data_IF_914592856693
#
_entry.id   IF_914592856693
#
_cell.length_a   1.000
_cell.length_b   1.000
_cell.length_c   1.000
_cell.angle_alpha   90.00
_cell.angle_beta   90.00
_cell.angle_gamma   90.00
#
_symmetry.space_group_name_H-M   'P 1'
#
loop_
_entity.id
_entity.type
_entity.pdbx_description
1 polymer ?
#
# COMPACT_ATOMS: atom_id res chain seq x y z
N UNK A 1 9.21 -29.33 7.11
CA UNK A 1 10.63 -30.21 6.48
C UNK A 1 10.03 -31.44 5.91
N UNK A 2 9.17 -32.27 6.65
CA UNK A 2 8.77 -33.67 6.52
C UNK A 2 8.17 -33.58 5.17
N UNK A 3 7.06 -32.79 4.94
CA UNK A 3 6.81 -32.77 3.68
C UNK A 3 7.42 -32.21 2.49
N UNK A 4 7.93 -31.45 2.65
CA UNK A 4 9.26 -31.38 1.22
C UNK A 4 10.06 -32.38 1.09
N UNK A 5 10.38 -33.23 2.35
CA UNK A 5 11.28 -34.87 1.83
C UNK A 5 10.24 -35.37 1.21
N UNK A 6 8.92 -36.05 1.67
CA UNK A 6 8.05 -37.01 1.26
C UNK A 6 8.11 -35.84 -0.46
N UNK A 7 7.74 -34.97 -0.28
CA UNK A 7 7.52 -34.63 -1.95
C UNK A 7 8.69 -34.43 -2.91
N UNK A 8 9.85 -34.89 -1.73
CA UNK A 8 11.27 -34.90 -2.83
C UNK A 8 11.82 -33.85 -3.62
N UNK A 9 11.69 -32.69 -3.02
CA UNK A 9 11.20 -31.18 -2.96
C UNK A 9 12.80 -30.76 -2.29
N UNK A 10 13.65 -30.55 -2.35
CA UNK A 10 15.06 -30.22 -1.26
C UNK A 10 14.63 -28.60 -1.09
N UNK A 11 14.19 -27.62 -2.10
CA UNK A 11 13.98 -26.21 -1.64
C UNK A 11 12.59 -25.85 -0.72
N UNK A 12 11.75 -26.92 -1.04
CA UNK A 12 10.83 -26.93 0.23
C UNK A 12 11.15 -26.70 1.78
N UNK A 13 12.26 -28.05 1.78
CA UNK A 13 13.10 -28.58 2.83
C UNK A 13 13.60 -27.28 3.84
N UNK A 14 14.75 -26.47 2.97
CA UNK A 14 15.42 -25.56 3.10
C UNK A 14 14.34 -24.34 3.28
N UNK A 15 13.15 -24.31 3.09
CA UNK A 15 12.14 -23.26 2.85
C UNK A 15 11.56 -23.15 4.33
N UNK A 16 11.41 -24.58 4.71
CA UNK A 16 10.93 -25.01 5.72
C UNK A 16 11.78 -24.50 7.13
N UNK A 17 13.11 -24.67 6.61
CA UNK A 17 13.96 -24.37 7.30
C UNK A 17 14.37 -22.63 7.61
N UNK A 18 14.58 -22.28 7.01
CA UNK A 18 14.24 -20.39 6.78
C UNK A 18 13.12 -20.34 7.36
N UNK A 19 11.92 -20.81 7.34
CA UNK A 19 10.59 -19.88 7.69
C UNK A 19 10.96 -20.13 9.79
N UNK A 20 11.54 -21.25 10.17
CA UNK A 20 11.65 -21.54 11.44
C UNK A 20 12.49 -20.86 11.71
N UNK A 21 13.67 -20.28 11.34
CA UNK A 21 14.78 -19.24 11.63
C UNK A 21 13.81 -18.03 11.25
N UNK A 22 13.26 -17.48 11.00
CA UNK A 22 12.41 -16.29 10.38
C UNK A 22 11.78 -16.24 12.08
N UNK A 23 10.87 -17.09 12.32
CA UNK A 23 9.86 -17.06 13.42
C UNK A 23 10.69 -16.94 14.54
N UNK A 24 11.79 -17.15 14.53
CA UNK A 24 12.38 -17.60 15.89
C UNK A 24 13.61 -16.11 16.13
N UNK A 25 13.65 -15.67 15.16
CA UNK A 25 14.08 -13.88 15.45
C UNK A 25 13.12 -12.74 15.26
N UNK A 26 11.35 -12.96 15.04
CA UNK A 26 10.41 -12.33 15.33
C UNK A 26 10.22 -12.88 16.80
N UNK A 27 10.44 -13.53 17.23
CA UNK A 27 10.04 -13.82 18.64
C UNK A 27 10.62 -13.26 19.46
N UNK A 28 12.68 -13.30 19.35
CA UNK A 28 14.01 -13.01 19.83
C UNK A 28 13.26 -11.28 19.77
N UNK A 29 12.83 -10.48 18.83
CA UNK A 29 12.57 -9.25 18.63
C UNK A 29 11.48 -8.27 19.22
N UNK A 30 10.93 -9.27 19.50
CA UNK A 30 9.12 -9.35 20.21
C UNK A 30 8.37 -8.25 18.90
N UNK A 31 8.49 -8.79 18.19
CA UNK A 31 7.65 -8.34 16.90
C UNK A 31 6.82 -9.52 16.56
N UNK A 32 5.48 -8.94 16.08
CA UNK A 32 4.54 -9.66 15.51
C UNK A 32 3.89 -9.27 13.62
N UNK A 33 4.01 -9.91 13.06
CA UNK A 33 3.58 -9.72 11.69
C UNK A 33 2.12 -9.94 11.73
N UNK A 34 1.53 -9.12 10.27
CA UNK A 34 0.10 -9.52 10.12
C UNK A 34 -0.25 -11.41 10.01
N UNK A 35 0.68 -11.87 9.35
CA UNK A 35 0.37 -13.53 9.43
C UNK A 35 0.35 -13.98 10.56
N UNK A 36 1.26 -14.12 11.69
CA UNK A 36 2.00 -14.27 13.16
C UNK A 36 0.43 -13.72 13.67
N UNK A 37 -0.25 -12.90 13.68
CA UNK A 37 -0.80 -12.33 14.20
C UNK A 37 -2.15 -13.82 14.48
N UNK A 38 -2.60 -13.80 13.55
CA UNK A 38 -3.65 -15.07 13.22
C UNK A 38 -3.12 -16.39 13.73
N UNK A 39 -2.08 -16.78 13.68
CA UNK A 39 -1.19 -18.17 14.14
C UNK A 39 -0.96 -18.22 15.48
N UNK A 40 -0.67 -16.69 16.07
CA UNK A 40 -0.14 -17.30 17.77
C UNK A 40 -1.33 -16.89 18.35
N UNK A 41 -2.97 -16.03 17.75
CA UNK A 41 -4.00 -16.25 18.35
C UNK A 41 -4.42 -17.96 18.53
N UNK A 42 -4.70 -18.63 17.14
CA UNK A 42 -4.95 -19.67 17.44
C UNK A 42 -4.16 -20.97 18.28
N UNK A 43 -2.31 -20.40 18.39
CA UNK A 43 -1.85 -21.40 19.59
C UNK A 43 -2.48 -21.16 20.82
N UNK A 44 -2.90 -19.66 20.90
CA UNK A 44 -3.14 -19.54 22.45
C UNK A 44 -4.62 -19.91 23.08
N UNK A 45 -5.33 -20.38 21.80
CA UNK A 45 -6.45 -20.89 21.89
C UNK A 45 -6.91 -22.51 22.00
N UNK A 46 -5.34 -22.99 21.88
CA UNK A 46 -4.91 -24.11 22.48
C UNK A 46 -4.92 -24.67 24.31
N UNK A 47 -4.69 -23.00 24.54
CA UNK A 47 -5.03 -23.09 26.02
C UNK A 47 -6.43 -23.04 26.26
N UNK A 48 -7.03 -24.28 27.64
CA UNK A 48 -7.90 -24.18 27.92
C UNK A 48 -8.47 -23.18 28.75
N UNK A 49 -8.13 -22.57 29.38
CA UNK A 49 -8.55 -21.55 30.14
C UNK A 49 -8.16 -20.21 29.50
N UNK A 50 -7.96 -20.23 28.54
CA UNK A 50 -7.81 -18.79 27.46
C UNK A 50 -9.03 -18.97 26.89
N UNK A 51 -9.22 -20.46 26.11
CA UNK A 51 -10.26 -20.29 25.36
C UNK A 51 -11.45 -20.54 25.74
N UNK A 52 -11.88 -20.92 26.94
CA UNK A 52 -12.72 -20.76 27.84
C UNK A 52 -13.05 -19.20 28.06
N UNK A 53 -12.08 -18.61 28.28
CA UNK A 53 -12.70 -17.27 28.49
C UNK A 53 -13.27 -16.66 27.31
N UNK A 54 -12.47 -16.59 26.39
CA UNK A 54 -12.51 -16.01 24.66
C UNK A 54 -13.78 -16.47 24.27
N UNK A 55 -14.22 -18.06 24.00
CA UNK A 55 -15.53 -18.22 23.69
C UNK A 55 -16.43 -18.02 24.59
N UNK A 56 -16.21 -18.04 26.07
CA UNK A 56 -17.85 -18.43 27.51
C UNK A 56 -18.04 -16.39 26.75
N UNK A 57 -17.15 -15.55 26.08
CA UNK A 57 -17.92 -13.88 25.57
C UNK A 57 -18.63 -13.66 24.66
N UNK A 58 -18.42 -15.24 23.70
CA UNK A 58 -18.79 -15.30 22.07
C UNK A 58 -20.34 -15.35 22.04
N UNK A 59 -21.63 -14.50 21.91
CA UNK A 59 -22.98 -15.38 21.85
C UNK A 59 -23.18 -15.30 20.36
N UNK A 60 -22.13 -14.99 18.94
CA UNK A 60 -22.20 -15.09 17.73
C UNK A 60 -20.96 -14.87 16.94
N UNK A 61 -20.68 -15.70 16.19
CA UNK A 61 -19.72 -15.19 15.34
C UNK A 61 -20.05 -15.05 13.69
N UNK A 62 -20.38 -13.65 13.26
CA UNK A 62 -20.74 -12.96 12.25
C UNK A 62 -19.33 -12.61 11.48
N UNK A 63 -19.37 -13.64 9.89
CA UNK A 63 -17.84 -13.27 8.94
C UNK A 63 -18.70 -12.80 7.54
N UNK A 64 -17.98 -11.56 7.73
CA UNK A 64 -18.44 -10.68 5.98
C UNK A 64 -16.93 -11.56 4.95
N UNK A 65 -17.39 -11.41 4.17
CA UNK A 65 -16.51 -12.33 2.81
C UNK A 65 -15.74 -13.61 3.04
N UNK A 66 -16.38 -14.36 3.87
CA UNK A 66 -16.02 -15.70 4.12
C UNK A 66 -15.40 -16.69 3.22
N UNK A 67 -15.61 -15.99 1.61
CA UNK A 67 -14.89 -16.74 0.35
C UNK A 67 -13.25 -16.04 0.36
N UNK A 68 -12.75 -14.88 0.94
CA UNK A 68 -11.61 -14.59 0.97
C UNK A 68 -10.82 -14.90 1.98
N UNK A 69 -11.57 -15.87 3.19
CA UNK A 69 -10.70 -16.67 3.85
C UNK A 69 -9.40 -17.34 4.06
N UNK A 70 -7.95 -17.33 4.27
CA UNK A 70 -7.69 -18.74 4.27
C UNK A 70 -7.72 -19.76 5.22
N UNK A 71 -7.05 -21.02 4.91
CA UNK A 71 -7.60 -21.68 5.90
C UNK A 71 -7.23 -21.71 7.57
N UNK A 72 -6.21 -20.27 7.97
CA UNK A 72 -5.70 -20.13 9.37
C UNK A 72 -6.89 -19.21 9.92
N UNK A 73 -7.36 -18.58 8.77
CA UNK A 73 -8.27 -17.49 9.25
C UNK A 73 -9.70 -18.16 9.29
N UNK A 74 -9.94 -19.26 8.83
CA UNK A 74 -11.54 -20.18 9.02
C UNK A 74 -11.39 -20.78 10.08
N UNK A 75 -9.68 -21.66 10.22
CA UNK A 75 -9.59 -22.41 11.92
C UNK A 75 -9.71 -21.68 13.09
N UNK A 76 -9.37 -20.11 12.95
CA UNK A 76 -9.69 -19.11 13.73
C UNK A 76 -10.84 -18.83 14.24
N UNK A 77 -11.69 -18.99 13.00
CA UNK A 77 -13.42 -18.81 13.46
C UNK A 77 -13.72 -19.69 13.54
N UNK A 78 -13.35 -21.06 13.55
CA UNK A 78 -13.91 -22.33 14.38
C UNK A 78 -13.31 -22.56 15.40
N UNK A 79 -12.60 -21.98 15.87
CA UNK A 79 -12.02 -21.70 17.30
C UNK A 79 -12.81 -21.09 18.36
N UNK A 80 -13.15 -19.95 18.10
CA UNK A 80 -14.01 -18.64 18.35
C UNK A 80 -15.50 -19.21 18.15
N UNK A 81 -16.05 -20.07 17.62
CA UNK A 81 -17.27 -20.28 17.53
C UNK A 81 -18.18 -21.87 18.29
N UNK A 82 -16.68 -22.04 18.91
CA UNK A 82 -16.93 -23.18 19.36
C UNK A 82 -17.84 -23.82 19.68
N UNK A 83 -18.57 -23.19 20.62
CA UNK A 83 -20.17 -23.38 21.37
C UNK A 83 -21.17 -22.01 20.78
N UNK A 84 -20.55 -21.03 19.73
CA UNK A 84 -21.53 -20.16 19.85
C UNK A 84 -22.07 -20.41 18.55
N UNK A 85 -23.26 -20.14 17.63
CA UNK A 85 -23.61 -19.62 15.74
C UNK A 85 -22.04 -19.11 15.28
N UNK A 86 -22.91 -19.33 14.21
CA UNK A 86 -21.62 -18.86 12.97
C UNK A 86 -22.71 -18.37 11.80
N UNK A 87 -22.93 -17.01 11.47
CA UNK A 87 -23.34 -16.65 10.50
C UNK A 87 -22.41 -15.86 9.45
N UNK A 88 -22.05 -16.60 8.43
CA UNK A 88 -21.05 -16.27 7.07
C UNK A 88 -21.78 -16.14 5.39
N UNK A 89 -21.70 -14.53 5.12
CA UNK A 89 -22.21 -13.99 4.09
C UNK A 89 -20.59 -14.55 2.93
N UNK A 90 -21.09 -14.51 2.14
CA UNK A 90 -19.91 -15.15 1.17
C UNK A 90 -20.35 -15.17 -0.85
N UNK A 91 -19.81 -14.77 -1.65
CA UNK A 91 -19.81 -14.92 -3.07
C UNK A 91 -18.60 -15.58 -3.56
N UNK A 92 -18.88 -16.89 -3.96
CA UNK A 92 -17.49 -17.72 -4.60
C UNK A 92 -16.89 -17.26 -5.89
N UNK A 93 -18.18 -16.52 -6.43
CA UNK A 93 -17.89 -15.44 -7.49
C UNK A 93 -16.95 -14.27 -7.88
N UNK A 94 -16.71 -14.01 -6.80
CA UNK A 94 -15.98 -12.41 -6.33
C UNK A 94 -14.67 -13.13 -5.39
N UNK A 95 -13.77 -14.57 -5.19
CA UNK A 95 -12.70 -13.91 -4.67
C UNK A 95 -11.59 -13.80 -5.26
N UNK A 96 -11.20 -12.76 -4.78
CA UNK A 96 -10.21 -12.13 -5.61
C UNK A 96 -8.00 -12.82 -4.64
N UNK A 97 -8.62 -12.47 -3.76
CA UNK A 97 -7.52 -13.14 -2.79
C UNK A 97 -6.80 -14.57 -2.48
N UNK A 98 -6.95 -15.52 -3.75
CA UNK A 98 -6.26 -16.71 -4.44
C UNK A 98 -4.68 -16.73 -3.93
N UNK A 99 -4.56 -15.33 -4.89
CA UNK A 99 -2.93 -15.38 -4.70
C UNK A 99 -1.85 -15.04 -3.43
N UNK A 100 -3.02 -14.98 -2.16
CA UNK A 100 -2.44 -14.51 -0.69
C UNK A 100 -3.04 -15.89 0.34
N UNK A 101 -3.35 -16.85 -0.74
CA UNK A 101 -3.75 -18.47 0.58
C UNK A 101 -5.63 -18.33 0.65
N UNK A 102 -6.42 -17.14 0.04
CA UNK A 102 -7.81 -17.85 0.16
C UNK A 102 -8.10 -18.84 -0.43
N UNK A 103 -8.65 -19.48 0.79
CA UNK A 103 -9.76 -21.16 0.02
C UNK A 103 -10.44 -21.16 -0.95
N UNK A 104 -10.16 -21.72 -1.75
CA UNK A 104 -11.13 -21.76 -2.98
C UNK A 104 -12.35 -22.56 -2.85
N UNK A 105 -12.10 -23.68 -1.74
CA UNK A 105 -13.22 -24.55 -1.24
C UNK A 105 -14.31 -24.14 -0.10
N UNK A 106 -13.33 -22.48 0.73
CA UNK A 106 -13.85 -22.25 1.93
C UNK A 106 -15.90 -22.57 1.85
N UNK A 107 -16.35 -22.11 1.13
CA UNK A 107 -17.76 -21.89 0.77
C UNK A 107 -18.40 -23.01 0.81
N UNK A 108 -17.58 -24.42 -0.16
CA UNK A 108 -17.97 -25.74 -0.69
C UNK A 108 -17.83 -26.22 1.12
N UNK A 109 -17.07 -26.20 1.63
CA UNK A 109 -16.50 -26.93 2.55
C UNK A 109 -17.27 -26.19 4.15
N UNK A 110 -18.17 -25.30 3.89
CA UNK A 110 -18.43 -24.80 5.33
C UNK A 110 -19.18 -25.89 6.12
N UNK A 111 -19.72 -27.03 5.91
CA UNK A 111 -20.62 -27.65 6.58
C UNK A 111 -19.36 -28.41 7.32
N UNK A 112 -18.51 -28.98 6.77
CA UNK A 112 -17.36 -29.30 7.42
C UNK A 112 -16.54 -28.75 8.32
N UNK A 113 -16.44 -27.49 8.12
CA UNK A 113 -15.88 -26.50 9.26
C UNK A 113 -16.96 -25.84 10.44
N UNK A 114 -17.63 -25.93 10.48
CA UNK A 114 -19.15 -25.28 10.91
C UNK A 114 -20.28 -26.25 11.37
N UNK A 115 -20.31 -27.24 10.85
CA UNK A 115 -21.79 -28.01 11.02
C UNK A 115 -21.50 -29.00 12.39
N UNK A 116 -22.33 -28.66 13.25
CA UNK A 116 -23.12 -29.99 13.99
C UNK A 116 -23.98 -31.06 13.71
N UNK A 117 -24.22 -32.07 14.07
CA UNK A 117 -24.86 -33.35 14.00
C UNK A 117 -26.38 -32.48 14.69
N UNK A 118 -26.69 -32.14 15.64
CA UNK A 118 -27.29 -31.13 16.28
C UNK A 118 -28.35 -30.35 15.54
N UNK A 119 -27.57 -29.41 14.53
CA UNK A 119 -27.32 -28.12 13.86
C UNK A 119 -26.56 -28.51 12.73
N UNK A 120 -27.62 -28.37 11.71
CA UNK A 120 -27.43 -28.82 10.37
C UNK A 120 -26.84 -27.22 9.75
N UNK A 121 -26.04 -26.93 8.79
CA UNK A 121 -25.70 -26.09 8.04
C UNK A 121 -26.62 -25.16 7.39
N UNK A 122 -27.49 -24.53 7.64
CA UNK A 122 -28.56 -23.57 6.72
C UNK A 122 -28.13 -22.71 5.56
N UNK A 123 -28.30 -23.14 4.13
CA UNK A 123 -27.68 -22.32 2.82
C UNK A 123 -28.95 -21.40 2.94
N UNK A 124 -29.12 -20.15 2.43
CA UNK A 124 -29.73 -18.98 2.10
C UNK A 124 -29.33 -18.38 0.95
N UNK A 125 -29.39 -18.43 -0.31
CA UNK A 125 -29.29 -17.48 -1.69
C UNK A 125 -29.62 -16.82 -1.66
N UNK A 126 -29.15 -15.46 -1.50
CA UNK A 126 -29.45 -13.86 -1.57
C UNK A 126 -29.56 -14.05 -3.82
N UNK A 127 -30.63 -13.58 -4.04
CA UNK A 127 -31.06 -13.97 -5.48
C UNK A 127 -31.30 -12.45 -6.02
N UNK A 128 -31.80 -11.41 -4.77
CA UNK A 128 -32.21 -10.11 -5.10
C UNK A 128 -31.00 -9.26 -5.35
N UNK A 129 -30.11 -8.99 -6.74
CA UNK A 129 -30.06 -7.70 -7.12
C UNK A 129 -30.56 -6.39 -6.90
N UNK A 130 -29.70 -5.50 -5.89
CA UNK A 130 -30.27 -4.20 -5.49
C UNK A 130 -29.20 -3.09 -6.21
N UNK A 131 -28.23 -3.37 -6.77
CA UNK A 131 -26.97 -2.31 -7.05
C UNK A 131 -26.90 -1.94 -8.68
N UNK A 132 -27.44 -2.31 -9.04
CA UNK A 132 -26.80 -2.55 -11.18
C UNK A 132 -28.10 -3.14 -11.82
N UNK A 133 -28.87 -2.36 -12.90
CA UNK A 133 -29.82 -2.63 -13.90
C UNK A 133 -29.44 -4.40 -14.82
N UNK A 134 -30.61 -4.58 -15.41
CA UNK A 134 -29.94 -5.52 -16.21
C UNK A 134 -28.87 -5.80 -17.24
N UNK A 135 -28.73 -4.71 -17.84
CA UNK A 135 -27.22 -4.40 -18.80
C UNK A 135 -26.46 -5.01 -18.24
N UNK A 136 -25.95 -4.64 -16.71
CA UNK A 136 -24.72 -4.74 -16.07
C UNK A 136 -24.79 -6.09 -15.98
N UNK A 137 -26.22 -6.51 -15.04
CA UNK A 137 -26.34 -7.81 -14.88
C UNK A 137 -25.84 -9.03 -16.04
N UNK A 138 -26.27 -9.12 -17.48
CA UNK A 138 -26.08 -9.49 -18.36
C UNK A 138 -24.56 -9.98 -18.75
N UNK A 139 -23.90 -8.63 -18.68
CA UNK A 139 -22.19 -8.42 -18.93
C UNK A 139 -21.52 -9.08 -17.56
N UNK A 140 -22.46 -9.09 -16.04
CA UNK A 140 -21.63 -9.92 -15.16
C UNK A 140 -21.46 -11.78 -15.59
N UNK A 141 -22.94 -11.49 -16.26
CA UNK A 141 -23.14 -12.93 -16.23
C UNK A 141 -21.77 -13.78 -17.55
N UNK A 142 -22.21 -12.88 -18.21
CA UNK A 142 -21.35 -13.49 -19.27
C UNK A 142 -19.92 -13.74 -18.96
N UNK A 143 -19.58 -12.74 -17.96
CA UNK A 143 -18.12 -13.12 -17.55
C UNK A 143 -18.10 -14.43 -16.47
N UNK A 144 -18.99 -14.48 -15.59
CA UNK A 144 -19.08 -15.41 -14.62
C UNK A 144 -19.56 -16.70 -14.92
N UNK A 145 -19.71 -16.90 -15.81
CA UNK A 145 -20.14 -18.43 -16.64
C UNK A 145 -18.95 -18.72 -17.16
N UNK A 146 -17.77 -17.84 -17.73
CA UNK A 146 -16.49 -18.13 -18.02
C UNK A 146 -15.22 -18.66 -16.90
N UNK A 147 -15.46 -18.19 -15.58
CA UNK A 147 -14.69 -17.85 -14.01
C UNK A 147 -14.44 -19.93 -13.92
N UNK A 148 -13.43 -19.97 -13.82
CA UNK A 148 -13.37 -21.47 -13.22
C UNK A 148 -13.69 -21.63 -11.95
N UNK A 149 -14.22 -22.97 -11.34
CA UNK A 149 -14.77 -22.78 -10.33
C UNK A 149 -14.54 -24.41 -9.61
N UNK A 150 -13.87 -24.48 -7.96
CA UNK A 150 -13.91 -25.76 -7.35
C UNK A 150 -15.21 -26.60 -7.33
N UNK A 151 -15.08 -27.35 -7.55
CA UNK A 151 -16.16 -29.02 -7.68
C UNK A 151 -17.16 -28.42 -5.95
N UNK A 152 -18.37 -28.22 -6.61
CA UNK A 152 -19.08 -28.06 -5.07
C UNK A 152 -19.74 -26.87 -4.82
N UNK A 153 -19.16 -25.77 -5.26
CA UNK A 153 -19.16 -24.98 -5.61
C UNK A 153 -20.10 -24.13 -6.70
N UNK A 154 -21.50 -23.51 -5.91
CA UNK A 154 -22.33 -23.14 -7.06
C UNK A 154 -22.25 -21.71 -7.18
N UNK A 155 -22.85 -21.20 -7.92
CA UNK A 155 -22.73 -19.52 -8.74
C UNK A 155 -24.50 -19.31 -8.29
N UNK A 156 -24.37 -18.19 -7.83
CA UNK A 156 -25.97 -17.19 -7.88
C UNK A 156 -25.85 -16.37 -8.51
N UNK A 157 -26.36 -16.43 -9.86
CA UNK A 157 -26.49 -15.10 -10.25
C UNK A 157 -28.00 -14.28 -9.56
N UNK A 158 -27.26 -12.60 -9.59
CA UNK A 158 -28.73 -11.79 -8.85
C UNK A 158 -29.39 -11.96 -10.18
N UNK A 159 -30.46 -11.96 -9.75
CA UNK A 159 -31.78 -11.18 -10.20
C UNK A 159 -32.13 -10.30 -10.29
N UNK A 160 -32.42 -9.19 -10.91
CA UNK A 160 -32.24 -7.76 -11.00
C UNK A 160 -33.88 -7.39 -11.67
N UNK A 161 -34.29 -6.94 -10.65
CA UNK A 161 -35.75 -6.42 -11.35
C UNK A 161 -35.73 -5.21 -11.00
N UNK A 162 -36.75 -4.63 -12.57
CA UNK A 162 -36.88 -2.89 -12.59
C UNK A 162 -36.46 -2.55 -13.90
N UNK A 163 -36.64 -1.34 -14.38
CA UNK A 163 -36.05 -0.93 -15.67
C UNK A 163 -34.69 0.29 -15.18
N UNK A 164 -34.52 0.13 -13.88
CA UNK A 164 -32.87 0.55 -13.55
C UNK A 164 -32.48 1.01 -15.45
N UNK A 165 -32.11 2.00 -15.62
CA UNK A 165 -31.42 2.24 -17.08
C UNK A 165 -29.79 2.02 -16.48
N UNK A 166 -28.77 1.98 -17.39
CA UNK A 166 -27.65 1.74 -17.73
C UNK A 166 -27.16 0.69 -18.97
N UNK A 167 -25.58 1.29 -19.12
CA UNK A 167 -25.19 0.46 -20.52
C UNK A 167 -23.98 0.10 -20.14
N UNK A 168 -23.61 -0.96 -20.92
CA UNK A 168 -22.23 -1.48 -21.33
C UNK A 168 -21.59 -0.79 -22.48
N UNK A 169 -20.56 -0.42 -22.37
CA UNK A 169 -19.74 0.07 -23.95
C UNK A 169 -18.36 -0.60 -23.47
N UNK A 170 -18.23 -1.20 -24.59
CA UNK A 170 -16.48 -1.31 -25.11
C UNK A 170 -15.77 -0.38 -25.44
N UNK A 171 -14.60 0.31 -25.41
CA UNK A 171 -13.86 1.21 -26.16
C UNK A 171 -12.92 0.72 -26.36
N UNK A 172 -12.19 0.68 -27.86
CA UNK A 172 -11.02 -0.31 -28.25
C UNK A 172 -9.85 1.08 -28.45
N UNK A 173 -9.04 1.31 -28.20
CA UNK A 173 -7.73 2.79 -27.98
C UNK A 173 -6.40 1.80 -29.17
N UNK A 174 -5.96 3.11 -29.60
CA UNK A 174 -4.87 2.67 -30.41
C UNK A 174 -3.91 2.69 -29.56
N UNK A 175 -3.53 2.97 -27.64
CA UNK A 175 -2.90 2.76 -27.07
C UNK A 175 -3.30 3.24 -25.79
N UNK A 176 -2.13 3.65 -24.85
CA UNK A 176 -2.53 3.63 -23.32
C UNK A 176 -2.95 5.34 -23.41
N UNK A 177 -2.32 6.29 -24.26
CA UNK A 177 -2.32 7.18 -24.27
C UNK A 177 -3.87 7.75 -25.01
N UNK A 178 -4.39 6.63 -26.03
CA UNK A 178 -5.61 7.54 -26.41
C UNK A 178 -6.57 6.88 -25.69
N UNK A 179 -6.41 5.63 -24.59
CA UNK A 179 -7.39 5.27 -23.86
C UNK A 179 -6.83 6.15 -22.56
N UNK A 180 -6.52 6.52 -22.33
CA UNK A 180 -6.01 7.76 -21.19
C UNK A 180 -6.84 8.68 -21.13
N UNK A 181 -6.72 9.37 -22.53
CA UNK A 181 -7.69 10.29 -23.15
C UNK A 181 -9.23 9.94 -23.08
N UNK A 182 -9.66 8.46 -23.65
CA UNK A 182 -10.66 7.98 -23.50
C UNK A 182 -11.87 8.18 -22.48
N UNK A 183 -10.75 7.65 -21.34
CA UNK A 183 -11.29 7.36 -20.31
C UNK A 183 -11.72 9.04 -19.79
N UNK A 184 -10.59 10.25 -19.77
CA UNK A 184 -11.25 11.79 -19.50
C UNK A 184 -12.28 12.08 -19.99
N UNK A 185 -12.58 11.86 -21.33
CA UNK A 185 -13.95 11.94 -21.93
C UNK A 185 -14.64 11.62 -21.66
N UNK A 186 -14.75 10.48 -21.07
CA UNK A 186 -16.30 9.53 -21.04
C UNK A 186 -16.38 9.97 -19.42
N UNK A 187 -15.44 10.31 -18.88
CA UNK A 187 -15.81 11.07 -17.19
C UNK A 187 -16.02 12.18 -17.50
N UNK A 188 -15.92 13.15 -18.42
CA UNK A 188 -16.40 14.50 -18.52
C UNK A 188 -17.93 14.57 -19.01
N UNK A 189 -17.97 13.41 -19.89
CA UNK A 189 -19.69 13.68 -20.75
C UNK A 189 -20.19 12.99 -19.63
N UNK A 190 -20.07 12.18 -18.68
CA UNK A 190 -20.87 11.61 -17.97
C UNK A 190 -21.68 12.50 -16.53
N UNK A 191 -20.66 13.37 -16.49
CA UNK A 191 -20.70 14.88 -15.71
C UNK A 191 -21.40 15.70 -16.19
N UNK A 192 -21.21 15.81 -17.35
CA UNK A 192 -21.69 17.36 -18.26
C UNK A 192 -23.15 16.90 -18.73
N UNK A 193 -23.21 15.75 -19.42
CA UNK A 193 -24.43 15.54 -20.04
C UNK A 193 -25.16 14.54 -19.10
N UNK A 194 -25.28 13.52 -18.13
CA UNK A 194 -25.44 12.80 -17.40
C UNK A 194 -25.22 13.14 -15.97
N UNK A 195 -24.94 14.08 -15.87
CA UNK A 195 -24.92 14.93 -14.34
C UNK A 195 -24.43 14.51 -13.07
N UNK A 196 -23.68 13.21 -13.22
CA UNK A 196 -23.23 12.52 -12.32
C UNK A 196 -21.95 13.43 -11.63
N UNK A 197 -22.31 13.12 -10.63
CA UNK A 197 -21.15 13.91 -9.81
C UNK A 197 -19.70 12.91 -9.60
N UNK A 198 -18.77 13.94 -9.79
CA UNK A 198 -16.78 12.87 -9.82
C UNK A 198 -17.24 12.02 -8.72
N UNK A 199 -17.39 12.21 -7.55
CA UNK A 199 -17.26 11.60 -6.57
C UNK A 199 -18.32 9.91 -6.59
N UNK A 200 -18.85 10.49 -7.70
CA UNK A 200 -19.77 8.88 -7.84
C UNK A 200 -19.22 7.91 -9.10
N UNK A 201 -17.90 8.61 -9.67
CA UNK A 201 -17.53 7.61 -10.55
C UNK A 201 -16.03 7.03 -10.17
N UNK A 202 -15.82 6.50 -10.81
CA UNK A 202 -14.07 5.19 -10.65
C UNK A 202 -13.80 4.39 -11.41
N UNK A 203 -12.22 4.81 -11.31
CA UNK A 203 -11.38 4.12 -12.48
C UNK A 203 -10.75 3.35 -12.09
N UNK A 204 -11.38 2.32 -12.52
CA UNK A 204 -10.76 0.71 -11.90
C UNK A 204 -9.14 0.17 -13.31
N UNK A 205 -8.19 0.04 -12.70
CA UNK A 205 -7.05 -0.68 -13.27
C UNK A 205 -6.38 -2.06 -13.10
N UNK A 206 -6.12 -2.86 -13.62
CA UNK A 206 -5.34 -4.23 -13.30
C UNK A 206 -4.03 -3.60 -12.27
N UNK A 207 -3.43 -2.97 -12.70
CA UNK A 207 -1.61 -2.34 -12.11
C UNK A 207 -2.04 -0.69 -11.90
N UNK A 208 -2.33 -0.97 -10.59
CA UNK A 208 -1.88 1.10 -9.93
C UNK A 208 -0.54 1.53 -10.80
N UNK A 209 0.86 0.83 -9.96
CA UNK A 209 1.87 1.20 -10.41
C UNK A 209 2.26 1.66 -12.32
N UNK A 210 1.67 0.08 -12.67
CA UNK A 210 1.89 1.09 -14.24
C UNK A 210 0.80 1.88 -14.91
N UNK A 211 -0.68 1.51 -15.07
CA UNK A 211 -1.27 2.44 -15.48
C UNK A 211 -2.31 3.91 -14.70
N UNK A 212 -1.83 4.18 -13.56
CA UNK A 212 -2.81 5.08 -12.61
C UNK A 212 -1.53 6.57 -13.15
N UNK A 213 -0.19 6.77 -13.36
CA UNK A 213 0.33 7.95 -13.80
C UNK A 213 0.12 8.74 -14.98
N UNK A 214 -0.16 7.94 -16.51
CA UNK A 214 -0.56 8.34 -17.62
C UNK A 214 -2.21 8.84 -17.04
N UNK A 215 -2.93 8.05 -16.61
CA UNK A 215 -4.41 7.88 -16.64
C UNK A 215 -4.44 9.53 -15.56
N UNK A 216 -3.50 9.46 -14.55
CA UNK A 216 -4.10 10.49 -13.77
C UNK A 216 -3.52 12.01 -14.99
N UNK A 217 -2.89 11.53 -15.39
CA UNK A 217 -1.89 12.57 -15.96
C UNK A 217 -2.93 13.42 -16.70
N UNK A 218 -3.58 12.67 -17.42
CA UNK A 218 -4.72 13.33 -18.89
C UNK A 218 -6.06 13.54 -17.86
N UNK A 219 -6.31 12.77 -16.84
CA UNK A 219 -7.42 13.54 -15.86
C UNK A 219 -7.61 14.99 -15.79
N UNK A 220 -6.42 15.33 -14.66
CA UNK A 220 -5.75 16.33 -14.16
C UNK A 220 -5.52 17.50 -15.91
N UNK A 221 -5.12 17.13 -16.40
CA UNK A 221 -5.22 17.91 -17.64
C UNK A 221 -6.46 18.38 -18.41
N UNK A 222 -6.88 17.46 -17.97
CA UNK A 222 -8.33 17.69 -18.58
C UNK A 222 -9.70 18.39 -17.81
N UNK A 223 -8.91 18.77 -16.23
CA UNK A 223 -9.89 19.43 -15.85
C UNK A 223 -10.66 18.52 -14.64
N UNK A 224 -10.42 17.17 -14.57
CA UNK A 224 -11.15 15.98 -13.92
C UNK A 224 -10.05 15.70 -12.40
N UNK A 225 -11.69 16.28 -11.18
CA UNK A 225 -10.46 16.21 -10.08
C UNK A 225 -10.32 14.42 -9.48
N UNK A 226 -9.53 14.38 -8.78
CA UNK A 226 -8.54 12.57 -8.80
C UNK A 226 -8.37 12.94 -7.59
N UNK A 227 -9.25 11.78 -7.04
CA UNK A 227 -8.50 11.09 -5.50
C UNK A 227 -7.80 9.67 -6.13
N UNK A 228 -7.02 9.29 -5.35
CA UNK A 228 -6.35 8.26 -5.91
C UNK A 228 -6.00 7.54 -4.57
N UNK A 229 -6.48 6.39 -4.18
CA UNK A 229 -6.64 5.53 -2.73
C UNK A 229 -5.46 5.42 -2.33
N UNK A 230 -5.24 6.43 -0.94
CA UNK A 230 -3.61 5.90 -0.41
C UNK A 230 -2.93 4.67 -0.03
N UNK A 231 -3.35 3.59 -0.64
CA UNK A 231 -3.14 2.08 -0.31
C UNK A 231 -2.53 2.03 -2.14
N UNK A 232 -2.67 2.63 -3.02
CA UNK A 232 -1.89 2.45 -3.99
C UNK A 232 -0.57 2.85 -4.44
N UNK A 233 0.11 4.18 -3.52
CA UNK A 233 0.89 4.57 -3.46
C UNK A 233 1.49 4.26 -1.99
N UNK A 234 2.49 3.16 -2.09
CA UNK A 234 3.24 2.89 -0.79
C UNK A 234 3.33 4.29 -0.17
N UNK A 235 3.03 4.34 1.29
CA UNK A 235 3.48 5.76 1.69
C UNK A 235 4.92 6.44 1.73
N UNK A 236 5.58 5.23 2.05
CA UNK A 236 7.37 5.65 1.26
C UNK A 236 7.66 6.42 0.40
N UNK A 237 6.67 6.26 -0.75
CA UNK A 237 6.61 6.58 -2.19
C UNK A 237 5.48 8.40 -2.33
N UNK A 238 5.16 8.67 -1.41
CA UNK A 238 4.40 9.45 -1.22
C UNK A 238 5.22 10.64 -1.21
N UNK A 239 4.68 11.81 -2.30
CA UNK A 239 5.75 12.78 -2.49
C UNK A 239 6.00 13.89 -1.20
N UNK A 240 5.30 13.68 -0.47
CA UNK A 240 5.57 14.22 1.29
C UNK A 240 6.29 13.39 1.85
N UNK A 241 6.81 12.39 1.69
CA UNK A 241 7.21 11.58 2.66
C UNK A 241 8.82 11.35 2.28
N UNK A 242 8.89 10.87 0.67
CA UNK A 242 9.78 10.86 -0.14
C UNK A 242 11.24 11.59 0.77
N UNK A 243 11.40 12.97 0.63
CA UNK A 243 12.26 13.88 1.17
C UNK A 243 12.57 13.22 2.64
N UNK A 244 11.93 13.28 3.83
CA UNK A 244 11.94 13.13 4.33
C UNK A 244 13.00 11.67 5.13
N UNK A 245 12.30 10.50 4.35
CA UNK A 245 13.13 9.13 3.83
C UNK A 245 14.50 9.31 3.75
N UNK A 246 14.61 10.06 2.43
CA UNK A 246 16.40 10.61 1.78
C UNK A 246 16.64 11.12 2.51
N UNK A 247 16.51 12.12 3.42
CA UNK A 247 17.27 12.93 4.42
C UNK A 247 17.80 11.82 5.68
N UNK A 248 16.64 10.82 6.44
CA UNK A 248 16.88 9.98 6.96
C UNK A 248 18.10 8.85 6.84
N UNK A 249 18.04 8.58 5.51
CA UNK A 249 18.82 7.64 4.97
C UNK A 249 20.12 8.40 4.82
N UNK A 250 20.22 9.68 4.19
CA UNK A 250 21.51 10.41 4.39
C UNK A 250 22.14 10.53 6.01
N UNK A 251 20.89 10.72 6.99
CA UNK A 251 21.54 10.86 8.30
C UNK A 251 22.77 9.76 8.82
N UNK A 252 21.60 8.49 8.42
CA UNK A 252 21.94 7.48 9.00
C UNK A 252 23.50 6.98 7.72
N UNK A 253 23.60 6.47 7.05
CA UNK A 253 24.82 6.99 6.14
C UNK A 253 25.97 7.38 6.22
N UNK A 254 26.11 8.87 6.85
CA UNK A 254 27.14 9.42 6.84
C UNK A 254 27.54 10.45 6.01
N UNK A 255 27.15 10.07 4.63
CA UNK A 255 27.22 10.69 3.48
C UNK A 255 26.15 10.91 2.31
N UNK A 256 26.07 11.51 1.68
CA UNK A 256 25.03 12.05 0.32
C UNK A 256 25.74 11.40 -1.16
N UNK A 257 25.20 11.03 -2.18
CA UNK A 257 25.40 10.77 -3.27
C UNK A 257 25.45 11.54 -4.44
N UNK A 258 25.73 11.71 -5.20
CA UNK A 258 25.64 12.90 -6.44
C UNK A 258 24.37 13.21 -6.85
N UNK A 259 23.22 11.87 -7.07
CA UNK A 259 22.12 11.94 -7.37
C UNK A 259 20.89 11.93 -6.41
N UNK A 260 21.22 11.61 -5.17
CA UNK A 260 20.56 12.31 -3.84
C UNK A 260 21.18 13.87 -3.71
N UNK A 261 21.78 14.25 -3.87
CA UNK A 261 22.26 15.48 -3.46
C UNK A 261 21.03 16.56 -4.41
N UNK A 262 21.13 16.25 -5.23
CA UNK A 262 19.92 17.16 -6.29
C UNK A 262 19.06 16.98 -5.50
N UNK A 263 18.23 16.05 -5.42
CA UNK A 263 17.19 15.43 -5.21
C UNK A 263 16.80 16.08 -3.59
N UNK A 264 17.73 15.94 -2.43
CA UNK A 264 17.35 16.87 -1.04
C UNK A 264 17.41 18.11 -1.22
N UNK A 265 18.52 18.98 -2.36
CA UNK A 265 18.62 20.64 -1.69
C UNK A 265 17.41 20.81 -2.92
N UNK A 266 16.60 19.76 -3.96
CA UNK A 266 15.24 20.51 -4.26
C UNK A 266 14.22 20.34 -3.81
N UNK A 267 14.35 19.47 -2.67
CA UNK A 267 13.02 19.04 -1.98
C UNK A 267 12.77 20.14 -0.79
N UNK A 268 11.54 20.14 -0.90
CA UNK A 268 10.79 21.06 0.18
C UNK A 268 11.74 21.33 1.94
N UNK A 269 12.26 20.59 1.88
CA UNK A 269 13.25 20.46 3.13
C UNK A 269 14.51 21.55 2.71
N UNK A 270 15.09 22.18 1.78
CA UNK A 270 16.03 23.16 1.45
C UNK A 270 15.75 24.23 0.42
N UNK A 271 14.24 23.73 -0.52
CA UNK A 271 14.00 24.49 -1.56
C UNK A 271 14.57 25.44 -2.88
N UNK A 272 15.85 24.70 -3.17
CA UNK A 272 16.64 24.89 -4.11
C UNK A 272 15.78 24.71 -5.32
N UNK A 273 15.85 26.20 -6.28
CA UNK A 273 16.04 25.79 -8.25
C UNK A 273 16.98 25.81 -8.28
N UNK A 274 16.82 25.40 -10.05
CA UNK A 274 17.79 25.00 -10.81
C UNK A 274 18.44 26.38 -10.64
N UNK A 275 18.59 27.57 -10.57
CA UNK A 275 19.57 28.40 -10.26
C UNK A 275 20.63 28.47 -9.34
N UNK A 276 19.79 28.18 -7.95
CA UNK A 276 20.25 28.37 -6.72
C UNK A 276 21.03 26.84 -6.77
N UNK A 277 20.82 25.99 -7.04
CA UNK A 277 22.59 25.50 -7.30
C UNK A 277 23.53 25.57 -8.33
N UNK A 278 23.33 26.15 -9.18
CA UNK A 278 24.29 26.54 -9.87
C UNK A 278 25.01 27.91 -9.12
N UNK A 279 24.39 28.74 -8.35
CA UNK A 279 25.07 29.40 -7.79
C UNK A 279 25.94 29.24 -6.63
N UNK A 280 25.03 28.13 -5.84
CA UNK A 280 25.29 27.41 -4.44
C UNK A 280 26.97 26.49 -5.47
N UNK A 281 27.24 25.64 -6.49
CA UNK A 281 28.30 25.13 -6.66
C UNK A 281 29.12 25.98 -7.51
N UNK A 282 29.27 27.48 -7.96
CA UNK A 282 29.79 28.83 -7.73
C UNK A 282 30.67 29.31 -6.91
N UNK A 283 29.63 29.07 -5.66
CA UNK A 283 30.28 29.60 -4.12
C UNK A 283 31.02 28.84 -3.66
N UNK A 284 30.99 27.73 -3.55
CA UNK A 284 31.85 26.43 -3.65
C UNK A 284 33.37 26.70 -4.28
N UNK A 285 32.98 26.27 -5.58
CA UNK A 285 34.35 26.34 -6.46
C UNK A 285 35.16 27.74 -6.06
N UNK A 286 34.73 28.63 -5.81
CA UNK A 286 35.18 29.97 -5.26
C UNK A 286 36.45 29.43 -4.05
N UNK A 287 35.65 28.92 -3.20
CA UNK A 287 36.91 28.86 -2.29
C UNK A 287 37.61 27.31 -1.81
N UNK A 288 37.11 26.45 -2.88
CA UNK A 288 37.67 24.90 -3.04
C UNK A 288 39.26 25.14 -3.39
N UNK A 289 40.29 24.27 -3.35
CA UNK A 289 41.24 24.04 -3.50
C UNK A 289 41.50 22.51 -4.32
N UNK A 290 42.46 22.08 -5.44
CA UNK A 290 42.29 21.59 -6.26
C UNK A 290 41.04 21.91 -7.40
N UNK A 291 40.98 20.12 -8.39
CA UNK A 291 40.45 19.86 -9.75
C UNK A 291 38.93 19.95 -8.96
N UNK A 292 38.08 20.48 -9.99
CA UNK A 292 36.82 20.17 -9.22
C UNK A 292 36.00 19.35 -10.45
N UNK A 293 35.06 18.38 -9.40
CA UNK A 293 34.41 17.37 -10.44
C UNK A 293 33.82 18.14 -12.14
N UNK A 294 33.45 17.30 -12.83
CA UNK A 294 32.96 17.45 -13.95
C UNK A 294 31.76 18.02 -13.75
N UNK A 295 30.56 17.10 -13.14
CA UNK A 295 29.34 17.04 -13.16
C UNK A 295 28.93 18.42 -11.85
N UNK A 296 27.67 18.79 -12.06
CA UNK A 296 27.20 19.54 -11.36
C UNK A 296 26.81 18.90 -10.31
N UNK A 297 25.95 17.40 -10.46
CA UNK A 297 25.51 17.20 -9.05
C UNK A 297 27.32 16.29 -8.20
N UNK A 298 28.00 15.64 -8.84
CA UNK A 298 29.43 15.61 -8.14
C UNK A 298 29.63 17.01 -7.14
N UNK A 299 30.12 17.88 -7.69
CA UNK A 299 30.15 18.97 -7.54
C UNK A 299 29.24 19.57 -5.65
N UNK A 300 28.60 19.28 -6.10
CA UNK A 300 27.41 19.49 -5.05
C UNK A 300 27.12 18.91 -4.06
N UNK A 301 27.48 17.08 -4.24
CA UNK A 301 28.03 16.28 -3.24
C UNK A 301 29.02 16.42 -1.93
N UNK A 302 30.21 16.38 -3.07
CA UNK A 302 31.88 16.91 -2.28
C UNK A 302 31.07 18.27 -1.57
N UNK A 303 30.30 19.50 -2.00
CA UNK A 303 29.93 20.46 -0.96
C UNK A 303 29.15 20.41 0.23
N UNK A 304 28.20 18.92 0.11
CA UNK A 304 27.74 18.87 1.24
C UNK A 304 28.82 17.70 1.81
N UNK A 305 29.29 16.84 1.61
CA UNK A 305 29.51 16.24 2.48
C UNK A 305 30.95 16.60 3.02
N UNK A 306 32.01 17.51 2.36
CA UNK A 306 32.70 18.34 3.42
C UNK A 306 32.73 20.09 3.67
N UNK A 307 31.56 20.03 4.65
CA UNK A 307 30.85 21.77 4.57
C UNK A 307 32.41 22.16 5.13
N UNK A 308 33.07 22.15 5.36
CA UNK A 308 34.39 23.02 5.90
C UNK A 308 34.40 24.62 4.73
N UNK A 309 34.04 24.32 3.89
CA UNK A 309 34.20 25.33 3.26
C UNK A 309 33.10 26.56 3.29
N UNK A 310 31.88 26.41 4.20
CA UNK A 310 31.05 27.53 4.56
C UNK A 310 31.43 28.39 5.06
N UNK A 311 32.39 28.11 5.94
CA UNK A 311 33.71 29.06 7.07
C UNK A 311 34.14 30.08 6.07
N UNK A 312 34.48 29.95 4.70
CA UNK A 312 35.07 30.28 3.62
C UNK A 312 34.33 31.42 2.86
N UNK A 313 33.26 30.80 2.96
CA UNK A 313 32.10 31.58 2.12
C UNK A 313 31.41 32.79 2.30
N UNK A 314 31.33 33.43 0.89
CA UNK A 314 30.38 34.88 0.83
C UNK A 314 29.01 34.50 1.91
N UNK A 315 28.32 35.38 2.71
CA UNK A 315 27.21 34.79 2.99
C UNK A 315 26.09 35.40 2.13
N UNK A 316 25.43 34.21 1.02
CA UNK A 316 24.71 34.57 0.32
C UNK A 316 23.55 33.62 0.67
N UNK A 317 22.04 33.98 0.32
CA UNK A 317 20.72 33.14 0.24
C UNK A 317 21.13 31.61 0.25
N UNK A 318 21.75 31.30 -0.48
CA UNK A 318 21.57 29.77 -0.89
C UNK A 318 22.99 28.88 0.04
N UNK A 319 24.05 30.07 0.32
CA UNK A 319 24.76 29.15 1.79
C UNK A 319 24.37 28.97 3.11
N UNK A 320 23.44 30.41 3.12
CA UNK A 320 23.05 30.46 4.51
C UNK A 320 21.87 29.04 4.31
N UNK A 321 21.22 28.72 3.15
CA UNK A 321 19.83 27.69 3.53
C UNK A 321 20.63 26.55 3.20
N UNK A 322 21.96 26.19 3.04
CA UNK A 322 22.71 24.90 3.11
C UNK A 322 22.84 24.71 4.29
N UNK A 323 23.38 25.67 4.75
CA UNK A 323 24.02 25.64 6.28
C UNK A 323 22.64 25.57 7.30
N UNK A 324 21.59 26.29 7.30
CA UNK A 324 20.30 25.77 7.78
C UNK A 324 19.93 23.70 7.32
N UNK A 325 20.09 23.27 6.08
CA UNK A 325 19.56 21.63 6.01
C UNK A 325 20.61 21.17 7.15
N UNK A 326 22.12 21.44 6.55
CA UNK A 326 23.15 21.00 7.08
C UNK A 326 23.56 20.73 8.80
N UNK A 327 22.16 21.83 9.90
CA UNK A 327 22.13 21.95 10.55
C UNK A 327 21.04 20.97 11.33
N UNK A 328 20.39 21.02 10.50
CA UNK A 328 19.25 20.04 10.38
C UNK A 328 19.64 18.45 10.75
N UNK A 329 20.22 18.27 9.54
CA UNK A 329 20.69 16.49 9.46
C UNK A 329 21.93 16.43 10.99
N UNK A 330 22.70 17.38 10.77
CA UNK A 330 23.60 17.24 11.90
C UNK A 330 23.29 16.95 13.38
N UNK A 331 21.91 17.58 13.44
CA UNK A 331 21.21 17.61 14.71
C UNK A 331 20.68 16.28 14.35
N UNK A 332 19.81 15.68 13.41
CA UNK A 332 19.29 14.29 13.31
C UNK A 332 20.27 13.38 13.53
N UNK A 333 21.29 13.22 13.22
CA UNK A 333 22.80 12.65 13.37
C UNK A 333 22.69 12.30 14.95
N UNK A 334 23.08 13.38 15.72
CA UNK A 334 23.36 13.49 16.51
C UNK A 334 22.49 12.60 17.63
N UNK A 335 20.95 12.47 17.30
CA UNK A 335 19.83 11.79 17.57
C UNK A 335 20.25 9.85 17.36
N UNK A 336 20.51 9.87 16.28
CA UNK A 336 20.65 8.37 15.79
C UNK A 336 21.95 7.70 16.21
N UNK A 337 23.04 8.81 16.64
CA UNK A 337 24.13 8.28 17.76
C UNK A 337 23.86 8.35 19.13
N UNK A 338 22.56 8.79 19.70
CA UNK A 338 22.26 8.70 20.86
C UNK A 338 21.02 7.47 21.21
N UNK A 339 20.87 7.31 20.01
CA UNK A 339 19.95 5.77 20.04
C UNK A 339 18.46 6.23 20.03
N UNK A 340 17.70 7.85 20.21
CA UNK A 340 16.81 7.95 19.89
C UNK A 340 15.88 7.31 18.57
N UNK A 341 14.79 6.67 18.95
CA UNK A 341 13.66 6.01 17.77
C UNK A 341 13.73 6.69 16.52
N UNK A 342 13.36 5.79 15.78
CA UNK A 342 13.22 6.70 14.38
C UNK A 342 12.21 7.69 13.91
N UNK A 343 11.16 7.81 14.82
CA UNK A 343 10.28 8.51 14.79
C UNK A 343 10.72 9.94 15.19
N UNK A 344 11.10 9.67 16.29
CA UNK A 344 11.86 10.68 17.06
C UNK A 344 13.02 11.99 16.28
N UNK A 345 13.74 11.15 15.18
CA UNK A 345 14.99 11.19 14.42
C UNK A 345 13.77 12.35 13.16
N UNK A 346 13.28 11.49 13.02
CA UNK A 346 12.19 11.63 11.76
C UNK A 346 11.65 13.36 11.93
N UNK A 347 10.82 13.57 13.30
CA UNK A 347 10.22 15.03 13.70
C UNK A 347 11.37 15.86 13.48
N UNK A 348 12.57 15.66 14.06
CA UNK A 348 13.87 16.54 14.23
C UNK A 348 13.95 16.94 12.82
N UNK A 349 13.99 16.36 11.86
CA UNK A 349 14.24 16.42 9.86
C UNK A 349 12.90 17.22 9.72
N UNK A 350 11.97 16.83 10.16
CA UNK A 350 10.83 17.70 9.74
C UNK A 350 10.81 19.33 10.56
N UNK A 351 10.68 19.29 11.90
CA UNK A 351 10.86 20.52 12.44
C UNK A 351 12.04 21.72 12.14
N UNK A 352 12.99 20.87 11.94
CA UNK A 352 14.34 21.78 12.02
C UNK A 352 14.21 22.34 10.17
N UNK A 353 13.45 22.30 9.67
CA UNK A 353 13.13 22.80 8.18
C UNK A 353 11.77 24.10 8.10
N UNK A 354 12.22 24.87 7.31
CA UNK A 354 10.78 26.01 7.43
C UNK A 354 9.43 25.24 6.50
N UNK A 355 9.55 23.90 6.24
CA UNK A 355 8.56 23.04 5.18
C UNK A 355 7.21 22.79 6.03
N UNK A 356 7.19 22.76 7.70
CA UNK A 356 5.99 22.73 7.98
C UNK A 356 5.26 23.67 8.37
N UNK A 357 5.85 25.01 8.15
CA UNK A 357 5.16 26.45 8.33
C UNK A 357 4.90 27.07 7.29
N UNK A 358 5.74 26.55 6.10
CA UNK A 358 5.42 26.77 4.34
C UNK A 358 3.95 26.18 4.48
N UNK A 359 3.78 24.85 4.24
CA UNK A 359 2.42 23.80 4.30
C UNK A 359 1.02 24.60 5.26
N UNK A 360 1.52 25.19 6.11
CA UNK A 360 0.83 26.11 7.00
C UNK A 360 -0.18 27.08 6.36
N UNK A 361 0.77 27.82 5.38
CA UNK A 361 0.46 29.11 4.71
C UNK A 361 -0.30 28.66 3.71
N UNK A 362 0.13 27.22 2.55
CA UNK A 362 -0.94 26.74 1.64
C UNK A 362 -2.06 26.30 1.84
N UNK A 363 -1.83 26.12 3.16
CA UNK A 363 -3.39 24.94 3.15
C UNK A 363 -4.42 26.39 4.02
#
# INVERSE_FOLDING_TARGET
MAFGEEAGRPEWVALGGFFAEYLDVLDAEGVLDYAELVHRVRLLLTDVEIAATVTGEVGAVLVDDYAELDPAQVGLVAALAADAPVLAAADPDSVSSTFRGANPRAVADFDRFFGRPDAPVRRVELVAGHRYGPAIAGALAGVRARLPRPAGVGSVAPRVSGEAGGSVRVLTCAGEADQATAIANELRRARLDGGIEYGEMAVLVRSGRRQLGPIVRSLVAAGVPVEVAGDEIPLAQAPSVRPLLLALAITAEGSVQPDETVRLLTSPLASFDALGLRRLARQWRRVRTGVAPVTLADQLAEAVNDPGWLDRAEATPEVTRLRALLGVLAEARRRVEAGDPVDRVTWALWQGSEWPDQLRRES
#
